data_IF_773666762322
#
_entry.id   IF_773666762322
#
_cell.length_a   1.000
_cell.length_b   1.000
_cell.length_c   1.000
_cell.angle_alpha   90.00
_cell.angle_beta   90.00
_cell.angle_gamma   90.00
#
_symmetry.space_group_name_H-M   'P 1'
#
loop_
_entity.id
_entity.type
_entity.pdbx_description
1 polymer ?
#
# COMPACT_ATOMS: atom_id res chain seq x y z
N UNK A 1 -22.38 14.94 13.67
CA UNK A 1 -21.10 14.32 13.22
C UNK A 1 -20.34 13.87 13.97
N UNK A 2 -19.18 12.93 13.25
CA UNK A 2 -18.08 12.09 14.03
C UNK A 2 -16.90 12.84 13.96
N UNK A 3 -15.95 13.71 14.30
CA UNK A 3 -14.70 14.30 13.61
C UNK A 3 -13.92 12.95 14.20
N UNK A 4 -13.09 12.34 13.44
CA UNK A 4 -11.76 11.21 13.70
C UNK A 4 -10.90 11.91 13.46
N UNK A 5 -9.50 12.38 14.63
CA UNK A 5 -8.36 12.58 14.33
C UNK A 5 -7.09 11.76 14.92
N UNK A 6 -6.05 11.67 14.19
CA UNK A 6 -5.25 10.48 14.64
C UNK A 6 -4.17 11.97 14.82
N UNK A 7 -3.33 11.14 15.67
CA UNK A 7 -2.04 11.77 16.22
C UNK A 7 -0.92 11.21 15.30
N UNK A 8 -0.08 12.16 14.40
CA UNK A 8 0.83 11.88 13.90
C UNK A 8 2.13 12.13 14.32
N UNK A 9 3.13 10.57 14.99
CA UNK A 9 4.69 11.39 15.36
C UNK A 9 5.23 11.37 14.07
N UNK A 10 5.56 13.11 14.14
CA UNK A 10 6.52 13.73 13.37
C UNK A 10 7.69 14.42 13.71
N UNK A 11 8.06 13.61 14.97
CA UNK A 11 9.75 13.71 15.63
C UNK A 11 10.69 13.05 14.48
N UNK A 12 10.30 12.20 13.66
CA UNK A 12 11.66 11.21 13.28
C UNK A 12 11.75 11.67 12.26
N UNK A 13 10.81 13.08 11.76
CA UNK A 13 10.56 12.98 9.98
C UNK A 13 12.16 13.47 9.85
N UNK A 14 12.68 13.32 8.30
CA UNK A 14 13.41 13.45 7.89
C UNK A 14 13.39 15.52 7.44
N UNK A 15 14.05 16.11 8.00
CA UNK A 15 14.33 17.61 7.84
C UNK A 15 14.63 17.77 6.69
N UNK A 16 13.33 17.61 5.88
CA UNK A 16 13.22 17.98 4.38
C UNK A 16 12.67 19.61 4.43
N UNK A 17 13.75 20.47 3.54
CA UNK A 17 13.35 22.28 3.43
C UNK A 17 11.96 22.17 2.15
N UNK A 18 11.07 22.25 2.69
CA UNK A 18 10.35 22.63 2.17
C UNK A 18 9.87 23.66 1.49
N UNK A 19 10.43 23.57 0.12
CA UNK A 19 10.15 24.97 -0.52
C UNK A 19 9.42 25.86 -0.33
N UNK A 20 7.71 25.53 0.05
CA UNK A 20 6.96 26.66 0.34
C UNK A 20 7.21 26.76 1.40
N UNK A 21 7.85 26.74 2.35
CA UNK A 21 6.89 26.95 3.79
C UNK A 21 7.67 28.14 4.13
N UNK A 22 8.37 29.26 3.34
CA UNK A 22 8.16 30.60 4.00
C UNK A 22 7.51 31.47 2.63
N UNK A 23 6.38 30.76 1.75
CA UNK A 23 5.52 31.62 1.02
C UNK A 23 3.90 31.60 1.52
N UNK A 24 3.94 32.68 1.26
CA UNK A 24 2.49 33.20 1.76
C UNK A 24 1.36 31.91 0.39
N UNK A 25 0.15 31.51 0.90
CA UNK A 25 -0.85 30.80 0.32
C UNK A 25 -1.27 30.84 -1.25
N UNK A 26 -1.39 32.20 -1.51
CA UNK A 26 -1.66 32.34 -3.00
C UNK A 26 -0.12 31.72 -3.73
N UNK A 27 0.73 32.05 -3.10
CA UNK A 27 2.16 32.06 -3.93
C UNK A 27 2.32 30.72 -4.05
N UNK A 28 1.87 29.86 -3.08
CA UNK A 28 2.06 28.46 -2.94
C UNK A 28 1.54 27.73 -3.97
N UNK A 29 -0.15 28.56 -4.27
CA UNK A 29 -0.85 27.93 -5.19
C UNK A 29 -0.46 28.48 -6.71
N UNK A 30 -0.30 29.32 -6.99
CA UNK A 30 0.38 30.01 -8.16
C UNK A 30 1.49 29.39 -8.95
N UNK A 31 2.58 29.04 -7.67
CA UNK A 31 3.43 28.12 -8.19
C UNK A 31 3.38 26.64 -8.88
N UNK A 32 2.44 25.97 -7.74
CA UNK A 32 1.80 24.27 -7.85
C UNK A 32 0.83 24.64 -9.11
N UNK A 33 0.54 25.51 -9.66
CA UNK A 33 -0.40 25.95 -10.78
C UNK A 33 0.51 25.60 -12.20
N UNK A 34 1.55 27.02 -11.93
CA UNK A 34 2.40 26.66 -13.05
C UNK A 34 2.67 25.43 -12.95
N UNK A 35 3.67 25.09 -12.31
CA UNK A 35 4.39 23.74 -12.68
C UNK A 35 3.28 22.42 -13.06
N UNK A 36 2.41 22.58 -12.37
CA UNK A 36 1.21 21.90 -13.08
C UNK A 36 1.13 22.07 -14.50
N UNK A 37 0.95 23.31 -14.98
CA UNK A 37 0.24 23.66 -16.66
C UNK A 37 1.65 23.54 -17.43
N UNK A 38 2.89 23.54 -16.84
CA UNK A 38 4.01 23.46 -17.49
C UNK A 38 4.39 21.39 -18.01
N UNK A 39 4.08 21.04 -16.60
CA UNK A 39 3.73 19.32 -17.05
C UNK A 39 2.94 19.28 -17.96
N UNK A 40 1.80 19.46 -17.99
CA UNK A 40 0.67 18.81 -18.91
C UNK A 40 0.93 19.85 -20.47
N UNK A 41 1.65 20.55 -20.67
CA UNK A 41 1.94 20.84 -21.56
C UNK A 41 3.08 20.21 -21.95
N UNK A 42 4.05 19.38 -21.84
CA UNK A 42 5.32 18.59 -21.96
C UNK A 42 4.37 17.23 -22.67
N UNK A 43 3.56 16.61 -21.65
CA UNK A 43 2.96 15.61 -21.98
C UNK A 43 1.65 15.80 -23.38
N UNK A 44 1.04 16.95 -23.60
CA UNK A 44 0.37 17.23 -24.36
C UNK A 44 0.99 17.36 -26.02
N UNK A 45 2.48 17.86 -25.65
CA UNK A 45 3.10 18.24 -27.21
C UNK A 45 4.06 16.79 -27.07
N UNK A 46 3.98 15.57 -26.19
CA UNK A 46 4.46 14.21 -26.26
C UNK A 46 6.69 14.62 -26.26
N UNK A 47 6.36 16.28 -25.76
CA UNK A 47 7.37 15.92 -25.21
C UNK A 47 8.11 14.61 -24.06
N UNK A 48 7.38 14.35 -23.10
CA UNK A 48 7.42 13.27 -22.26
C UNK A 48 6.17 12.67 -22.19
N UNK A 49 6.76 11.51 -21.56
CA UNK A 49 4.90 10.44 -21.36
C UNK A 49 4.85 10.10 -19.68
N UNK A 50 3.61 10.27 -19.72
CA UNK A 50 3.67 9.74 -18.13
C UNK A 50 4.49 8.74 -17.42
N UNK A 51 4.66 7.59 -18.10
CA UNK A 51 5.45 6.24 -18.35
C UNK A 51 6.94 6.88 -17.84
N UNK A 52 7.64 7.85 -18.79
CA UNK A 52 8.90 8.11 -18.38
C UNK A 52 9.03 9.00 -17.10
N UNK A 53 7.70 9.64 -16.72
CA UNK A 53 8.30 10.39 -15.83
C UNK A 53 7.87 9.64 -14.34
N UNK A 54 6.71 8.29 -14.18
CA UNK A 54 6.80 7.36 -13.66
C UNK A 54 7.80 6.56 -12.88
N UNK A 55 8.24 6.37 -14.40
CA UNK A 55 9.88 5.74 -14.04
C UNK A 55 11.23 6.34 -13.77
N UNK A 56 11.15 7.47 -13.70
CA UNK A 56 11.88 8.47 -12.96
C UNK A 56 11.79 8.41 -11.28
N UNK A 57 10.66 8.68 -10.85
CA UNK A 57 10.42 8.33 -9.37
C UNK A 57 10.64 7.30 -8.73
N UNK A 58 11.22 8.06 -7.45
CA UNK A 58 12.08 7.09 -6.57
C UNK A 58 11.16 5.52 -6.03
N UNK A 59 10.02 5.88 -5.58
CA UNK A 59 8.90 5.21 -5.30
C UNK A 59 8.33 4.27 -6.11
N UNK A 60 7.92 4.63 -7.37
CA UNK A 60 7.88 3.82 -8.43
C UNK A 60 8.33 3.11 -9.03
N UNK A 61 9.74 3.69 -8.78
CA UNK A 61 11.17 2.75 -8.96
C UNK A 61 10.83 1.78 -8.23
N UNK A 62 10.76 1.48 -6.62
CA UNK A 62 11.36 0.62 -5.81
C UNK A 62 9.98 -0.65 -6.20
N UNK A 63 8.71 -0.03 -6.05
CA UNK A 63 7.35 -0.91 -6.28
C UNK A 63 7.89 -1.75 -7.71
N UNK A 64 8.35 -1.19 -8.95
CA UNK A 64 8.40 -1.67 -10.04
C UNK A 64 10.10 -2.92 -9.87
N UNK A 65 10.52 -2.41 -8.98
CA UNK A 65 12.11 -3.21 -8.69
C UNK A 65 11.42 -4.19 -7.92
N UNK A 66 10.71 -4.30 -6.96
CA UNK A 66 10.15 -5.28 -6.14
C UNK A 66 9.10 -6.05 -7.12
N UNK A 67 8.26 -5.98 -7.72
CA UNK A 67 7.76 -6.67 -9.18
C UNK A 67 8.43 -7.86 -9.77
N UNK A 68 9.94 -6.66 -10.02
CA UNK A 68 10.78 -7.74 -10.76
C UNK A 68 11.40 -8.40 -10.06
N UNK A 69 11.49 -8.92 -8.66
CA UNK A 69 12.23 -9.61 -7.72
C UNK A 69 12.05 -11.31 -8.09
N UNK A 70 12.86 -11.91 -8.60
CA UNK A 70 12.81 -13.09 -8.60
C UNK A 70 11.77 -14.21 -7.83
N UNK A 71 11.88 -13.52 -6.63
CA UNK A 71 10.81 -13.94 -5.57
C UNK A 71 9.20 -13.67 -5.66
N UNK A 72 9.38 -12.38 -6.23
CA UNK A 72 7.42 -11.45 -6.43
C UNK A 72 6.75 -13.01 -6.87
N UNK A 73 6.90 -13.30 -8.06
CA UNK A 73 6.35 -14.39 -9.11
C UNK A 73 5.68 -15.63 -8.08
N UNK A 74 6.40 -16.07 -6.96
CA UNK A 74 6.18 -16.90 -6.01
C UNK A 74 5.31 -16.22 -4.82
N UNK A 75 5.64 -14.78 -4.64
CA UNK A 75 4.95 -14.19 -3.31
C UNK A 75 3.89 -14.18 -4.01
N UNK A 76 3.03 -13.59 -5.31
CA UNK A 76 1.74 -13.20 -6.05
C UNK A 76 0.92 -14.21 -5.74
N UNK A 77 1.97 -15.69 -6.56
CA UNK A 77 0.77 -16.49 -6.48
C UNK A 77 -0.02 -17.79 -5.27
N UNK A 78 1.21 -17.81 -4.45
CA UNK A 78 0.83 -17.63 -2.91
C UNK A 78 -0.15 -16.43 -2.01
N UNK A 79 0.14 -15.66 -2.82
CA UNK A 79 -0.96 -14.52 -1.81
C UNK A 79 -2.38 -14.44 -2.25
N UNK A 80 -2.44 -15.09 -3.69
CA UNK A 80 -3.74 -15.18 -4.72
C UNK A 80 -4.85 -16.28 -3.82
N UNK A 81 -3.70 -17.71 -3.67
CA UNK A 81 -4.39 -18.60 -2.38
C UNK A 81 -4.33 -18.58 -1.55
N UNK A 82 -4.11 -17.63 -0.71
CA UNK A 82 -4.02 -17.18 0.77
C UNK A 82 -5.45 -16.85 0.67
N UNK A 83 -5.53 -15.48 -0.18
CA UNK A 83 -6.93 -14.57 0.24
C UNK A 83 -7.93 -15.31 -0.21
N UNK A 84 -8.02 -16.26 -1.65
CA UNK A 84 -8.59 -16.91 -2.08
C UNK A 84 -9.52 -17.88 -0.91
N UNK A 85 -8.80 -18.31 -0.43
CA UNK A 85 -8.77 -19.33 1.07
C UNK A 85 -9.38 -19.11 1.69
N UNK A 86 -9.21 -17.29 2.60
CA UNK A 86 -9.76 -16.72 3.54
C UNK A 86 -10.85 -15.96 2.88
N UNK A 87 -11.32 -15.76 1.99
CA UNK A 87 -12.47 -15.36 1.36
C UNK A 87 -13.57 -16.51 1.62
N UNK A 88 -12.98 -18.04 1.31
CA UNK A 88 -14.47 -18.79 1.31
C UNK A 88 -13.71 -19.96 2.76
N UNK A 89 -13.28 -18.81 4.04
CA UNK A 89 -13.66 -19.64 5.18
C UNK A 89 -12.40 -20.78 5.07
N UNK A 90 -11.45 -21.05 4.31
CA UNK A 90 -10.67 -22.11 4.31
C UNK A 90 -9.50 -21.75 5.04
N UNK A 91 -9.46 -21.71 6.23
CA UNK A 91 -8.61 -20.83 7.66
C UNK A 91 -7.17 -21.93 7.56
N UNK A 92 -7.13 -22.99 7.21
CA UNK A 92 -6.15 -23.69 7.66
C UNK A 92 -5.18 -23.18 5.92
N UNK A 93 -6.08 -23.23 4.97
CA UNK A 93 -5.21 -22.89 3.88
C UNK A 93 -4.62 -21.78 3.73
N UNK A 94 -5.41 -20.85 4.51
CA UNK A 94 -5.18 -19.47 3.83
C UNK A 94 -4.21 -19.13 4.93
N UNK A 95 -3.77 -19.73 6.46
CA UNK A 95 -2.59 -19.37 6.90
C UNK A 95 -1.50 -19.71 6.47
N UNK A 96 -1.67 -21.35 5.77
CA UNK A 96 -0.50 -21.74 5.55
C UNK A 96 0.30 -21.29 3.94
N UNK A 97 -0.94 -20.23 3.29
CA UNK A 97 -0.51 -19.74 2.44
C UNK A 97 0.32 -18.21 2.50
N UNK A 98 -0.10 -17.47 4.03
CA UNK A 98 0.17 -16.65 3.75
C UNK A 98 1.75 -16.64 4.66
N UNK A 99 2.10 -17.61 5.41
CA UNK A 99 3.17 -18.34 6.11
C UNK A 99 4.08 -18.18 5.19
N UNK A 100 4.12 -18.63 3.58
CA UNK A 100 5.17 -19.04 3.12
C UNK A 100 4.92 -17.02 2.13
N UNK A 101 3.85 -16.46 2.01
CA UNK A 101 4.45 -14.60 1.90
C UNK A 101 5.24 -14.50 2.70
N UNK A 102 5.10 -14.50 4.00
CA UNK A 102 5.96 -14.22 5.17
C UNK A 102 7.18 -14.47 5.39
N UNK A 103 7.59 -15.67 4.50
CA UNK A 103 8.92 -16.81 4.35
C UNK A 103 9.22 -15.73 2.62
N UNK A 104 9.01 -15.06 2.25
CA UNK A 104 9.29 -14.43 1.29
C UNK A 104 9.83 -13.00 1.24
N UNK A 105 8.67 -12.03 2.09
CA UNK A 105 8.46 -11.11 2.51
C UNK A 105 8.25 -11.13 3.90
N UNK A 106 9.04 -10.79 4.78
CA UNK A 106 8.77 -11.09 6.49
C UNK A 106 8.25 -9.54 6.69
N UNK A 107 7.69 -7.98 5.86
CA UNK A 107 7.58 -7.21 5.93
C UNK A 107 6.27 -6.74 5.09
N UNK A 108 5.90 -7.73 4.87
CA UNK A 108 4.53 -8.03 3.93
C UNK A 108 3.10 -8.08 5.10
N UNK A 109 2.95 -6.29 5.24
CA UNK A 109 1.69 -6.41 6.57
C UNK A 109 0.44 -6.43 5.83
N UNK A 110 -0.26 -7.05 4.87
CA UNK A 110 -1.46 -7.51 4.41
C UNK A 110 -1.43 -9.03 4.89
N UNK A 111 -0.50 -9.78 4.39
CA UNK A 111 -0.17 -11.03 4.92
C UNK A 111 -0.38 -11.31 6.30
N UNK A 112 0.53 -10.28 7.00
CA UNK A 112 1.51 -10.43 8.69
C UNK A 112 -0.64 -10.40 9.51
N UNK A 113 -0.81 -9.03 9.09
CA UNK A 113 -2.33 -8.81 9.60
C UNK A 113 -3.43 -9.81 9.41
N UNK A 114 -3.33 -10.59 8.24
CA UNK A 114 -4.85 -11.56 8.07
C UNK A 114 -4.31 -12.78 8.71
N UNK A 115 -3.05 -12.78 8.56
CA UNK A 115 -2.64 -14.41 9.17
C UNK A 115 -2.54 -14.49 10.76
N UNK A 116 -2.62 -13.17 11.23
CA UNK A 116 -2.58 -12.62 13.08
C UNK A 116 -3.81 -13.24 13.35
N UNK A 117 -4.95 -12.33 12.24
CA UNK A 117 -6.82 -12.41 12.29
C UNK A 117 -7.16 -13.77 12.06
N UNK A 118 -6.30 -14.96 11.35
CA UNK A 118 -6.60 -16.11 11.35
C UNK A 118 -6.15 -17.03 12.62
N UNK A 119 -5.41 -16.34 13.32
CA UNK A 119 -4.26 -17.63 14.25
C UNK A 119 -5.65 -17.04 15.50
N UNK A 120 -6.16 -15.57 15.80
CA UNK A 120 -6.31 -15.18 16.76
C UNK A 120 -7.84 -15.92 17.19
N UNK A 121 -8.32 -16.13 16.07
CA UNK A 121 -9.84 -16.82 15.91
C UNK A 121 -9.69 -18.41 15.85
N UNK A 122 -7.98 -19.32 16.07
CA UNK A 122 -8.41 -20.24 16.27
C UNK A 122 -8.33 -21.70 14.85
N UNK A 123 -8.54 -21.15 13.64
CA UNK A 123 -8.24 -22.09 12.47
C UNK A 123 -9.71 -22.26 11.97
N UNK A 124 -10.61 -21.26 12.87
CA UNK A 124 -12.70 -22.22 13.32
C UNK A 124 -13.11 -20.88 11.85
N UNK A 125 -13.67 -21.12 11.07
CA UNK A 125 -14.82 -20.45 10.31
C UNK A 125 -15.97 -21.09 10.84
N UNK A 126 -16.44 -21.99 11.13
CA UNK A 126 -17.87 -21.87 11.61
C UNK A 126 -18.49 -21.35 12.46
N UNK A 127 -17.44 -21.55 13.75
CA UNK A 127 -17.73 -20.82 14.89
C UNK A 127 -17.95 -19.04 14.57
N UNK A 128 -17.72 -18.54 13.45
CA UNK A 128 -17.89 -17.48 12.94
C UNK A 128 -18.35 -16.56 11.82
N UNK A 129 -19.28 -17.88 11.75
CA UNK A 129 -20.15 -17.47 10.76
C UNK A 129 -19.72 -16.61 9.68
N UNK A 130 -18.23 -17.13 8.96
CA UNK A 130 -17.57 -16.01 7.80
C UNK A 130 -18.00 -15.69 6.94
N UNK A 131 -18.59 -14.70 6.39
CA UNK A 131 -19.08 -13.41 5.27
C UNK A 131 -18.23 -13.91 4.32
N UNK A 132 -17.17 -14.22 3.93
CA UNK A 132 -16.21 -13.46 3.14
C UNK A 132 -14.87 -12.33 3.76
N UNK A 133 -15.55 -11.25 4.54
CA UNK A 133 -14.71 -11.03 4.95
C UNK A 133 -14.77 -10.59 6.75
N UNK A 134 -14.03 -9.51 7.47
CA UNK A 134 -13.76 -8.85 8.84
C UNK A 134 -14.30 -7.31 8.78
N UNK A 135 -15.36 -7.32 9.55
CA UNK A 135 -15.65 -6.05 9.91
C UNK A 135 -13.96 -5.36 10.62
N UNK A 136 -13.98 -3.91 10.51
CA UNK A 136 -13.18 -3.44 10.96
C UNK A 136 -13.92 -2.64 12.29
N UNK A 137 -13.41 -3.44 13.21
CA UNK A 137 -13.59 -2.74 14.82
C UNK A 137 -12.40 -1.74 14.90
N UNK A 138 -12.76 -0.46 15.27
CA UNK A 138 -11.55 -0.05 16.03
C UNK A 138 -10.79 -0.71 17.25
N UNK A 139 -9.56 -0.48 16.96
CA UNK A 139 -8.76 -1.06 17.70
C UNK A 139 -7.97 0.09 18.43
#
# INVERSE_FOLDING_TARGET
>A
MRLYTFEVDVSNLPKTRDRFIKLEVKDRQRIANNEKNILFSKILNEEITTSELLEKDKEVRRLIHFQKMSSWEPFKKNYNRAFRSYLKGNWQKAHDYFKKCLLINPFDGPSKVLNEYILENNLDSASLNWKGYRLLTEK
#
